data_IF_509479143467
#
_entry.id   IF_509479143467
#
_cell.length_a   1.000
_cell.length_b   1.000
_cell.length_c   1.000
_cell.angle_alpha   90.00
_cell.angle_beta   90.00
_cell.angle_gamma   90.00
#
_symmetry.space_group_name_H-M   'P 1'
#
loop_
_entity.id
_entity.type
_entity.pdbx_description
1 polymer ?
#
# COMPACT_ATOMS: atom_id res chain seq x y z
N UNK A 1 36.83 -1.35 -52.22
CA UNK A 1 37.16 -0.11 -51.31
C UNK A 1 35.89 -0.27 -50.55
N UNK A 2 35.23 -1.05 -49.05
CA UNK A 2 34.05 -0.95 -48.73
C UNK A 2 34.26 -0.37 -47.56
N UNK A 3 33.30 1.06 -47.59
CA UNK A 3 32.89 2.02 -46.91
C UNK A 3 31.81 1.45 -45.47
N UNK A 4 32.70 0.98 -44.46
CA UNK A 4 32.07 0.45 -43.18
C UNK A 4 31.38 2.10 -42.54
N UNK A 5 29.89 2.05 -42.66
CA UNK A 5 29.70 3.31 -41.82
C UNK A 5 29.46 2.82 -40.35
N UNK A 6 30.37 3.13 -39.85
CA UNK A 6 30.18 3.07 -37.63
C UNK A 6 28.05 2.87 -37.61
N UNK A 7 27.81 1.91 -36.88
CA UNK A 7 26.68 1.98 -36.62
C UNK A 7 26.65 3.37 -35.34
N UNK A 8 25.59 3.81 -35.10
CA UNK A 8 25.37 4.98 -34.51
C UNK A 8 25.08 4.52 -33.45
N UNK A 9 25.57 4.03 -32.40
CA UNK A 9 25.88 4.05 -30.97
C UNK A 9 24.72 5.33 -30.28
N UNK A 10 23.67 5.45 -30.62
CA UNK A 10 22.19 6.58 -30.15
C UNK A 10 21.50 6.29 -30.44
N UNK A 11 20.29 5.47 -30.64
CA UNK A 11 18.98 5.48 -30.44
C UNK A 11 18.81 5.49 -29.29
N UNK A 12 18.12 6.41 -28.54
CA UNK A 12 17.57 6.72 -27.21
C UNK A 12 16.62 5.24 -27.29
N UNK A 13 16.85 4.62 -26.29
CA UNK A 13 15.61 3.61 -25.55
C UNK A 13 14.34 4.34 -25.68
N UNK A 14 13.91 4.53 -26.58
CA UNK A 14 12.07 5.03 -27.07
C UNK A 14 11.44 3.61 -26.36
N UNK A 15 11.59 4.10 -24.76
CA UNK A 15 10.39 3.48 -24.13
C UNK A 15 9.13 4.13 -24.40
N UNK A 16 8.18 2.88 -25.09
CA UNK A 16 7.10 3.53 -24.69
C UNK A 16 6.74 4.17 -23.80
N UNK A 17 5.98 5.39 -23.32
CA UNK A 17 6.01 5.09 -21.79
C UNK A 17 4.12 4.31 -21.54
N UNK A 18 4.80 3.95 -20.52
CA UNK A 18 3.06 3.03 -20.06
C UNK A 18 2.01 3.82 -19.65
N UNK A 19 2.33 5.27 -19.27
CA UNK A 19 1.42 6.40 -19.08
C UNK A 19 1.34 7.29 -20.17
N UNK A 20 0.48 7.79 -20.28
CA UNK A 20 -0.02 9.00 -20.58
C UNK A 20 0.89 10.64 -19.86
N UNK A 21 0.70 11.56 -20.53
CA UNK A 21 1.52 12.87 -19.94
C UNK A 21 0.56 13.47 -18.38
N UNK A 22 -0.88 12.85 -18.96
CA UNK A 22 -1.69 13.17 -17.89
C UNK A 22 -1.61 12.40 -16.52
N UNK A 23 -1.22 11.27 -17.03
CA UNK A 23 -1.72 9.52 -15.89
C UNK A 23 0.08 10.16 -15.34
N UNK A 24 1.23 10.38 -16.54
CA UNK A 24 2.23 10.55 -15.19
C UNK A 24 2.42 11.78 -14.74
N UNK A 25 1.71 12.88 -15.01
CA UNK A 25 1.97 13.85 -14.14
C UNK A 25 1.11 13.55 -12.97
N UNK A 26 -0.35 12.93 -13.05
CA UNK A 26 -1.22 12.70 -11.73
C UNK A 26 -0.88 11.61 -11.19
N UNK A 27 0.25 10.81 -11.70
CA UNK A 27 1.10 9.60 -10.42
C UNK A 27 2.28 10.28 -9.72
N UNK A 28 3.04 11.09 -10.80
CA UNK A 28 4.08 11.86 -10.01
C UNK A 28 3.94 12.43 -8.53
N UNK A 29 2.74 13.56 -8.88
CA UNK A 29 1.84 14.19 -8.05
C UNK A 29 1.47 13.44 -6.55
N UNK A 30 0.52 12.04 -6.76
CA UNK A 30 0.17 11.37 -5.56
C UNK A 30 1.37 10.52 -5.08
N UNK A 31 2.48 9.95 -5.78
CA UNK A 31 3.75 9.28 -5.07
C UNK A 31 4.15 10.67 -3.93
N UNK A 32 4.03 11.80 -4.67
CA UNK A 32 5.08 12.86 -4.07
C UNK A 32 4.36 13.15 -2.77
N UNK A 33 3.08 13.27 -2.69
CA UNK A 33 2.26 13.73 -1.81
C UNK A 33 1.85 12.45 -0.73
N UNK A 34 2.07 11.43 -1.08
CA UNK A 34 2.02 10.14 -0.38
C UNK A 34 3.02 10.61 0.57
N UNK A 35 4.30 10.42 0.18
CA UNK A 35 5.84 10.38 0.75
C UNK A 35 6.25 11.56 1.42
N UNK A 36 5.72 12.42 1.51
CA UNK A 36 5.72 13.83 2.14
C UNK A 36 4.67 13.62 3.12
N UNK A 37 3.32 13.36 3.19
CA UNK A 37 2.42 12.95 4.41
C UNK A 37 3.39 11.90 4.84
N UNK A 38 3.91 10.67 4.60
CA UNK A 38 4.27 10.08 5.27
C UNK A 38 5.30 10.25 6.46
N UNK A 39 6.37 11.21 5.69
CA UNK A 39 7.66 11.68 6.39
C UNK A 39 6.94 12.59 7.73
N UNK A 40 6.35 13.52 6.93
CA UNK A 40 5.41 14.69 7.95
C UNK A 40 4.83 13.26 10.00
N UNK A 41 3.82 12.17 9.16
CA UNK A 41 3.92 11.50 10.05
C UNK A 41 5.02 11.07 10.88
N UNK A 42 5.90 10.55 10.28
CA UNK A 42 7.92 9.64 11.11
C UNK A 42 7.82 11.07 11.86
N UNK A 43 7.69 12.45 11.43
CA UNK A 43 8.33 12.97 11.85
C UNK A 43 7.68 13.81 13.24
N UNK A 44 6.03 13.71 13.23
CA UNK A 44 5.07 14.23 14.48
C UNK A 44 4.98 12.70 15.33
N UNK A 45 5.59 11.24 14.83
CA UNK A 45 5.57 10.20 15.53
C UNK A 45 6.93 10.25 16.39
N UNK A 46 8.46 11.36 15.83
CA UNK A 46 9.47 11.37 16.73
C UNK A 46 9.08 12.56 17.40
N UNK A 47 8.62 13.50 17.33
CA UNK A 47 8.06 14.66 18.31
C UNK A 47 7.44 14.16 19.77
N UNK A 48 6.40 13.20 19.23
CA UNK A 48 5.76 12.71 20.46
C UNK A 48 6.94 11.47 21.48
N UNK A 49 7.38 10.74 20.78
CA UNK A 49 8.39 9.75 21.65
C UNK A 49 9.51 11.11 22.29
N UNK A 50 10.25 11.92 21.75
CA UNK A 50 10.53 13.27 22.74
C UNK A 50 9.53 13.25 24.27
N UNK A 51 8.27 13.54 23.65
CA UNK A 51 7.49 14.26 24.97
C UNK A 51 7.06 13.09 25.77
N UNK A 52 6.21 12.28 25.57
CA UNK A 52 6.22 11.27 26.33
C UNK A 52 7.08 10.14 26.50
N UNK A 53 6.36 9.82 27.99
CA UNK A 53 8.05 8.77 28.87
C UNK A 53 7.17 7.37 28.44
N UNK A 54 5.89 7.10 27.93
CA UNK A 54 5.72 5.64 27.28
C UNK A 54 5.11 5.85 26.14
N UNK A 55 5.60 4.83 24.85
CA UNK A 55 5.38 4.94 23.70
C UNK A 55 4.25 4.28 23.69
N UNK A 56 3.11 4.90 23.11
CA UNK A 56 1.99 3.97 23.12
C UNK A 56 1.22 2.74 21.71
N UNK A 57 0.98 1.99 21.47
CA UNK A 57 0.70 0.64 20.64
C UNK A 57 0.34 1.66 19.31
N UNK A 58 -0.66 2.65 19.64
CA UNK A 58 -0.77 3.12 18.30
C UNK A 58 0.68 4.07 17.55
N UNK A 59 1.42 4.45 18.34
CA UNK A 59 2.38 5.30 17.86
C UNK A 59 3.71 4.06 17.28
N UNK A 60 3.68 3.33 17.67
CA UNK A 60 4.39 2.20 16.74
C UNK A 60 3.71 1.61 15.47
N UNK A 61 2.53 1.43 15.79
CA UNK A 61 1.84 1.13 14.66
C UNK A 61 1.99 2.09 13.33
N UNK A 62 1.49 3.53 14.01
CA UNK A 62 1.72 4.73 13.05
C UNK A 62 3.08 4.89 13.08
N UNK A 63 3.97 4.89 12.84
CA UNK A 63 5.16 4.29 12.96
C UNK A 63 5.89 3.39 11.77
N UNK A 64 5.15 2.28 11.94
CA UNK A 64 5.51 1.21 11.17
C UNK A 64 4.77 1.32 9.43
N UNK A 65 3.51 1.66 9.83
CA UNK A 65 2.84 2.36 8.83
C UNK A 65 3.32 3.31 7.57
N UNK A 66 3.87 4.57 8.62
CA UNK A 66 4.87 5.51 7.36
C UNK A 66 5.93 4.99 6.74
N UNK A 67 6.71 4.19 7.28
CA UNK A 67 7.63 3.65 7.36
C UNK A 67 7.15 2.51 5.68
N UNK A 68 6.49 1.41 6.10
CA UNK A 68 5.66 1.09 4.49
C UNK A 68 5.67 1.68 3.88
N UNK A 69 4.72 3.17 4.15
CA UNK A 69 4.63 3.88 3.11
C UNK A 69 5.38 4.62 2.19
N UNK A 70 6.32 4.83 3.02
CA UNK A 70 7.55 5.18 1.88
C UNK A 70 8.28 4.35 1.09
N UNK A 71 8.40 3.13 1.59
CA UNK A 71 9.16 2.08 1.25
C UNK A 71 8.32 1.87 -0.13
N UNK A 72 6.79 1.74 0.20
CA UNK A 72 5.92 1.02 -1.11
C UNK A 72 5.94 2.09 -2.16
N UNK A 73 5.68 3.62 -1.75
CA UNK A 73 5.67 4.75 -2.47
C UNK A 73 7.03 4.65 -3.45
N UNK A 74 7.88 4.69 -2.87
CA UNK A 74 9.63 4.65 -3.65
C UNK A 74 9.72 2.92 -4.47
N UNK A 75 8.96 2.41 -4.31
CA UNK A 75 8.90 0.82 -4.76
C UNK A 75 8.31 1.22 -6.31
N UNK A 76 7.07 1.82 -5.90
CA UNK A 76 6.40 1.80 -7.10
C UNK A 76 6.57 2.88 -8.06
N UNK A 77 7.46 3.89 -7.23
CA UNK A 77 8.03 5.07 -8.59
C UNK A 77 9.23 4.37 -9.43
N UNK A 78 9.89 3.21 -8.26
CA UNK A 78 11.11 2.98 -8.88
C UNK A 78 10.61 1.40 -10.12
N UNK A 79 9.68 0.67 -9.78
CA UNK A 79 8.93 -0.01 -10.65
C UNK A 79 7.83 0.37 -11.96
N UNK A 80 8.03 1.67 -12.30
CA UNK A 80 7.91 2.07 -13.42
C UNK A 80 9.24 2.48 -14.54
N UNK A 81 10.39 2.13 -13.96
CA UNK A 81 11.82 2.58 -14.10
C UNK A 81 12.26 1.00 -15.03
N UNK A 82 11.39 -0.22 -14.46
CA UNK A 82 12.31 -1.73 -14.30
C UNK A 82 12.42 -1.59 -16.20
N UNK A 83 13.44 -2.46 -16.40
CA UNK A 83 13.89 -2.99 -17.71
C UNK A 83 14.05 -4.23 -17.83
N UNK A 84 14.40 -5.14 -18.52
CA UNK A 84 14.38 -6.17 -18.86
C UNK A 84 15.24 -7.15 -17.82
N UNK A 85 16.15 -6.82 -17.31
CA UNK A 85 17.23 -7.52 -16.56
C UNK A 85 16.58 -7.18 -14.58
N UNK A 86 15.74 -6.33 -14.41
CA UNK A 86 15.36 -6.60 -13.07
C UNK A 86 13.81 -6.20 -13.32
N UNK A 87 13.19 -6.71 -14.19
CA UNK A 87 11.23 -6.82 -14.03
C UNK A 87 11.13 -7.94 -13.43
N UNK A 88 11.49 -9.19 -13.24
CA UNK A 88 10.96 -9.86 -12.18
C UNK A 88 10.89 -9.87 -11.23
N UNK A 89 12.20 -9.34 -10.54
CA UNK A 89 12.37 -9.14 -9.02
C UNK A 89 11.81 -8.04 -8.86
N UNK A 90 11.77 -6.90 -9.38
CA UNK A 90 11.34 -5.63 -9.11
C UNK A 90 9.93 -5.37 -9.01
N UNK A 91 9.12 -5.89 -9.92
CA UNK A 91 7.65 -6.57 -9.64
C UNK A 91 7.37 -6.94 -8.63
N UNK A 92 8.14 -8.28 -8.02
CA UNK A 92 8.06 -9.10 -7.06
C UNK A 92 7.89 -8.14 -5.62
N UNK A 93 8.98 -7.76 -5.25
CA UNK A 93 9.15 -6.43 -4.80
C UNK A 93 7.96 -5.22 -4.13
N UNK A 94 7.67 -5.09 -5.70
CA UNK A 94 6.35 -3.89 -5.25
C UNK A 94 5.09 -4.76 -5.03
N UNK A 95 4.76 -6.26 -5.56
CA UNK A 95 4.13 -7.11 -4.79
C UNK A 95 3.89 -7.08 -3.39
N UNK A 96 5.22 -7.53 -3.13
CA UNK A 96 5.76 -7.99 -1.66
C UNK A 96 5.09 -6.62 -0.73
N UNK A 97 5.57 -5.66 -0.95
CA UNK A 97 5.56 -4.03 -0.13
C UNK A 97 4.31 -3.53 -0.23
N UNK A 98 3.72 -3.55 -1.47
CA UNK A 98 2.36 -3.26 -1.92
C UNK A 98 1.54 -4.16 -0.55
N UNK A 99 1.38 -5.33 -0.54
CA UNK A 99 0.91 -6.23 0.44
C UNK A 99 0.83 -6.10 1.97
N UNK A 100 2.19 -5.56 2.50
CA UNK A 100 2.74 -5.20 3.38
C UNK A 100 1.91 -3.65 3.93
N UNK A 101 2.34 -3.05 3.01
CA UNK A 101 1.44 -1.39 3.28
C UNK A 101 0.01 -1.85 3.75
N UNK A 102 -1.12 -2.37 2.86
CA UNK A 102 -1.95 -3.07 2.92
C UNK A 102 -2.50 -3.52 4.42
N UNK A 103 -1.84 -4.71 4.59
CA UNK A 103 -1.86 -5.18 5.87
C UNK A 103 -1.79 -4.46 7.20
N UNK A 104 -0.70 -3.76 6.79
CA UNK A 104 -0.68 -2.42 8.10
C UNK A 104 -1.65 -1.71 8.42
N UNK A 105 -2.06 -1.26 7.47
CA UNK A 105 -2.98 -0.31 6.91
C UNK A 105 -4.21 -0.77 7.19
N UNK A 106 -4.77 -2.00 7.40
CA UNK A 106 -6.03 -3.10 8.07
C UNK A 106 -5.50 -2.85 10.09
N UNK A 107 -4.89 -3.37 9.88
CA UNK A 107 -3.78 -3.40 11.52
C UNK A 107 -4.19 -2.00 11.97
N UNK A 108 -3.95 -0.98 11.25
CA UNK A 108 -3.85 0.10 12.21
C UNK A 108 -5.86 0.61 12.55
N UNK A 109 -6.33 0.40 11.09
CA UNK A 109 -7.77 0.56 10.89
C UNK A 109 -8.20 -0.34 12.57
N UNK A 110 -8.33 -1.57 12.31
CA UNK A 110 -8.85 -2.31 12.97
C UNK A 110 -7.92 -2.19 14.77
N UNK A 111 -7.01 -2.02 15.41
CA UNK A 111 -6.83 -1.52 16.29
C UNK A 111 -7.53 0.08 17.11
N UNK A 112 -7.35 1.16 15.74
CA UNK A 112 -8.58 2.21 15.90
C UNK A 112 -10.07 1.46 16.74
N UNK A 113 -10.45 0.41 15.76
CA UNK A 113 -11.60 -0.23 15.96
C UNK A 113 -11.79 -0.69 17.11
N UNK A 114 -10.88 -1.29 18.19
CA UNK A 114 -10.75 -1.78 19.14
C UNK A 114 -10.85 -1.09 20.04
N UNK A 115 -9.66 0.39 19.96
CA UNK A 115 -9.96 1.06 20.72
C UNK A 115 -11.10 2.28 21.28
N UNK A 116 -12.09 2.34 20.16
CA UNK A 116 -13.48 2.80 19.34
C UNK A 116 -14.31 1.90 20.67
N UNK A 117 -14.19 0.71 20.34
CA UNK A 117 -14.88 -0.42 21.39
C UNK A 117 -15.10 -0.17 22.96
N UNK A 118 -14.11 0.85 23.17
CA UNK A 118 -13.62 0.56 24.74
C UNK A 118 -12.96 -0.83 25.35
N UNK A 119 -11.85 -1.52 24.11
CA UNK A 119 -11.44 -2.59 24.32
C UNK A 119 -11.89 -3.66 24.67
N UNK A 120 -13.11 -3.93 23.87
CA UNK A 120 -14.29 -5.12 24.18
C UNK A 120 -13.32 -6.22 23.76
N UNK A 121 -13.44 -7.44 24.25
CA UNK A 121 -12.81 -8.81 23.89
C UNK A 121 -13.55 -9.20 22.99
N UNK A 122 -14.59 -8.93 22.73
CA UNK A 122 -15.35 -9.33 21.88
C UNK A 122 -15.03 -9.11 20.62
N UNK A 123 -15.27 -7.46 20.02
CA UNK A 123 -14.80 -7.07 19.16
C UNK A 123 -13.01 -7.54 18.93
N UNK A 124 -11.88 -7.49 20.18
CA UNK A 124 -10.90 -8.07 19.49
C UNK A 124 -11.12 -9.35 18.84
N UNK A 125 -12.21 -10.51 19.56
CA UNK A 125 -11.89 -11.68 18.25
C UNK A 125 -12.32 -11.28 16.99
N UNK A 126 -13.49 -10.46 16.90
CA UNK A 126 -13.36 -9.57 15.46
C UNK A 126 -12.73 -9.19 14.36
N UNK A 127 -11.48 -8.35 15.35
CA UNK A 127 -10.58 -7.84 14.18
C UNK A 127 -9.31 -9.08 14.45
N UNK A 128 -9.20 -9.96 15.03
CA UNK A 128 -8.35 -11.00 14.94
C UNK A 128 -8.74 -11.90 13.58
N UNK A 129 -10.01 -12.19 13.68
CA UNK A 129 -10.90 -12.97 12.80
C UNK A 129 -10.59 -12.29 11.02
N UNK A 130 -10.78 -11.08 11.17
CA UNK A 130 -10.92 -10.41 9.94
C UNK A 130 -9.54 -9.92 9.51
N UNK A 131 -8.86 -9.74 10.43
CA UNK A 131 -7.27 -9.37 10.39
C UNK A 131 -6.35 -10.82 9.64
N UNK A 132 -6.94 -11.79 10.38
CA UNK A 132 -6.16 -12.89 9.53
C UNK A 132 -6.84 -13.13 8.09
N UNK A 133 -8.22 -13.44 7.99
CA UNK A 133 -8.58 -13.14 6.56
C UNK A 133 -7.89 -12.43 5.48
N UNK A 134 -7.41 -11.15 6.19
CA UNK A 134 -6.44 -10.40 4.88
C UNK A 134 -5.38 -10.84 4.93
N UNK A 135 -4.58 -11.17 5.69
CA UNK A 135 -3.36 -11.91 6.16
C UNK A 135 -3.17 -12.63 4.60
N UNK A 136 -4.07 -13.96 5.23
CA UNK A 136 -4.21 -15.26 4.33
C UNK A 136 -4.29 -14.43 2.62
N UNK A 137 -4.89 -13.81 1.98
CA UNK A 137 -5.05 -13.18 1.03
C UNK A 137 -3.89 -12.89 0.45
N UNK A 138 -3.46 -11.62 1.26
CA UNK A 138 -1.87 -11.25 1.15
C UNK A 138 -1.15 -12.39 1.07
N UNK A 139 -0.74 -13.41 1.33
CA UNK A 139 0.23 -14.33 1.44
C UNK A 139 -0.54 -14.77 -0.13
N UNK A 140 -1.77 -15.12 -0.60
CA UNK A 140 -2.29 -15.93 -1.60
C UNK A 140 -1.66 -15.28 -3.00
N UNK A 141 -1.80 -13.80 -2.33
CA UNK A 141 -0.93 -12.34 -3.69
C UNK A 141 0.03 -12.90 -3.95
N UNK A 142 1.25 -12.78 -2.51
CA UNK A 142 2.65 -12.40 -2.81
C UNK A 142 2.97 -14.02 -3.83
N UNK A 143 2.24 -14.64 -3.57
CA UNK A 143 2.52 -16.67 -3.60
C UNK A 143 2.11 -16.85 -5.23
N UNK A 144 1.39 -15.66 -5.76
CA UNK A 144 0.74 -15.79 -7.11
C UNK A 144 0.65 -15.07 -7.89
N UNK A 145 0.35 -13.14 -7.68
CA UNK A 145 0.79 -12.68 -8.68
C UNK A 145 2.50 -12.37 -9.09
N UNK A 146 3.17 -11.64 -10.02
CA UNK A 146 4.18 -12.15 -10.48
C UNK A 146 4.15 -10.98 -11.59
N UNK A 147 5.68 -10.06 -12.24
CA UNK A 147 6.20 -9.66 -13.14
C UNK A 147 6.68 -10.55 -14.36
N UNK A 148 6.45 -9.90 -15.25
CA UNK A 148 7.19 -10.86 -16.87
C UNK A 148 7.57 -9.61 -17.47
N UNK A 149 8.75 -9.67 -18.45
CA UNK A 149 9.33 -8.92 -19.09
C UNK A 149 8.48 -8.99 -20.81
N UNK A 150 7.85 -8.06 -21.11
CA UNK A 150 6.51 -8.04 -22.89
C UNK A 150 7.94 -7.13 -23.64
N UNK A 151 8.64 -8.47 -24.34
CA UNK A 151 9.26 -8.43 -25.39
C UNK A 151 8.86 -7.08 -26.71
N UNK A 152 7.37 -7.65 -26.90
CA UNK A 152 6.84 -6.58 -27.95
C UNK A 152 7.26 -4.78 -27.39
N UNK A 153 6.13 -4.86 -26.33
CA UNK A 153 5.61 -3.67 -25.46
C UNK A 153 6.92 -3.36 -25.05
N UNK A 154 8.10 -3.89 -25.14
CA UNK A 154 9.37 -3.11 -24.17
C UNK A 154 9.05 -2.89 -23.05
N UNK A 155 8.26 -3.51 -22.51
CA UNK A 155 7.69 -2.56 -20.60
C UNK A 155 8.12 -3.99 -19.88
N UNK A 156 7.99 -3.65 -18.51
CA UNK A 156 7.88 -4.74 -17.54
C UNK A 156 6.30 -4.60 -17.23
N UNK A 157 5.93 -6.17 -17.50
CA UNK A 157 4.28 -5.83 -17.11
C UNK A 157 3.74 -6.43 -16.03
N UNK A 158 2.87 -6.52 -15.24
CA UNK A 158 2.59 -7.14 -13.82
C UNK A 158 1.07 -8.21 -14.45
N UNK A 159 1.52 -9.59 -13.97
CA UNK A 159 -0.03 -10.17 -13.74
C UNK A 159 -0.55 -10.77 -12.69
N UNK A 160 -1.11 -10.18 -12.09
CA UNK A 160 -2.07 -10.18 -11.10
C UNK A 160 -3.04 -11.35 -11.23
N UNK A 161 -2.87 -12.16 -10.35
CA UNK A 161 -3.82 -13.50 -10.51
C UNK A 161 -4.70 -12.93 -10.52
N UNK A 162 -6.75 -13.84 -10.63
CA UNK A 162 -7.57 -12.68 -11.02
C UNK A 162 -7.89 -13.31 -9.31
N UNK A 163 -7.94 -14.19 -8.59
CA UNK A 163 -8.80 -14.89 -7.16
C UNK A 163 -8.01 -14.57 -6.53
N UNK A 164 -6.40 -14.22 -6.21
CA UNK A 164 -5.99 -13.56 -5.14
C UNK A 164 -6.69 -12.21 -5.14
N UNK A 165 -6.74 -11.39 -6.57
CA UNK A 165 -6.98 -9.93 -6.44
C UNK A 165 -8.78 -9.43 -5.81
N UNK A 166 -9.33 -10.27 -6.45
CA UNK A 166 -10.56 -10.04 -5.80
C UNK A 166 -10.67 -10.54 -3.90
N UNK A 167 -9.86 -11.50 -3.74
CA UNK A 167 -9.54 -11.87 -2.26
C UNK A 167 -9.11 -10.74 -1.52
N UNK A 168 -8.17 -10.46 -1.90
CA UNK A 168 -7.14 -9.26 -0.56
C UNK A 168 -8.46 -7.47 -1.11
N UNK A 169 -8.67 -7.77 -2.43
CA UNK A 169 -9.87 -6.38 -2.31
C UNK A 169 -11.18 -6.51 -1.67
N UNK A 170 -11.22 -7.64 -1.36
CA UNK A 170 -13.10 -8.55 -0.13
C UNK A 170 -12.58 -8.14 0.91
N UNK A 171 -11.51 -8.46 0.91
CA UNK A 171 -10.29 -8.61 2.59
C UNK A 171 -10.62 -7.30 3.02
N UNK A 172 -10.31 -6.10 2.38
CA UNK A 172 -9.88 -4.74 2.63
C UNK A 172 -11.03 -4.13 2.61
N UNK A 173 -12.24 -4.33 1.97
CA UNK A 173 -13.81 -4.27 2.09
C UNK A 173 -14.46 -4.84 3.60
N UNK A 174 -14.28 -5.98 3.85
CA UNK A 174 -14.97 -6.52 5.33
C UNK A 174 -14.08 -6.16 6.24
N UNK A 175 -12.75 -5.36 6.20
CA UNK A 175 -11.85 -4.85 7.26
C UNK A 175 -13.11 -3.23 7.22
N UNK A 176 -13.16 -2.51 6.60
CA UNK A 176 -13.52 -1.43 6.54
C UNK A 176 -14.97 -1.69 7.12
N UNK A 177 -15.95 -2.52 6.73
CA UNK A 177 -17.43 -2.77 6.58
C UNK A 177 -17.52 -2.92 8.28
N UNK A 178 -16.34 -3.98 8.91
CA UNK A 178 -16.59 -4.25 10.40
C UNK A 178 -16.04 -2.98 11.25
N UNK A 179 -14.81 -2.25 11.00
CA UNK A 179 -14.94 -1.21 11.36
C UNK A 179 -15.77 -0.06 11.45
N UNK A 180 -16.24 -0.27 10.46
CA UNK A 180 -17.35 1.01 10.33
C UNK A 180 -18.67 0.46 11.22
N UNK A 181 -19.11 -0.77 11.01
CA UNK A 181 -20.25 -1.33 12.26
C UNK A 181 -19.65 -1.04 13.40
N UNK A 182 -18.64 -1.25 13.80
CA UNK A 182 -18.29 -1.13 15.35
C UNK A 182 -18.41 0.66 16.17
N UNK A 183 -17.63 0.93 15.02
CA UNK A 183 -17.56 2.42 15.19
C UNK A 183 -19.09 3.34 15.48
N UNK A 184 -19.91 2.92 14.66
CA UNK A 184 -21.33 3.41 14.40
C UNK A 184 -22.10 2.71 16.28
N UNK A 185 -21.79 1.63 16.08
CA UNK A 185 -22.60 0.55 17.20
C UNK A 185 -22.31 1.67 18.45
N UNK A 186 -20.86 1.96 18.87
CA UNK A 186 -20.49 2.06 20.05
C UNK A 186 -20.50 3.67 20.24
N UNK A 187 -20.32 4.37 18.80
CA UNK A 187 -21.03 6.08 19.00
C UNK A 187 -22.00 6.47 18.67
N UNK A 188 -23.31 5.45 18.50
CA UNK A 188 -24.65 5.34 18.91
C UNK A 188 -25.21 6.28 19.42
N UNK A 189 -24.98 6.52 20.96
CA UNK A 189 -25.32 7.37 21.65
C UNK A 189 -25.09 8.65 21.33
N UNK A 190 -23.76 9.25 21.00
CA UNK A 190 -23.31 10.70 21.37
C UNK A 190 -24.10 11.07 19.77
N UNK A 191 -24.02 9.81 18.72
CA UNK A 191 -25.51 10.25 17.22
C UNK A 191 -26.81 11.29 17.95
N UNK A 192 -27.43 10.23 18.35
CA UNK A 192 -28.57 10.75 18.79
C UNK A 192 -28.49 11.83 19.54
N UNK A 193 -27.89 12.42 20.32
CA UNK A 193 -27.92 13.56 21.16
C UNK A 193 -27.51 14.64 20.23
N UNK A 194 -26.57 14.25 18.87
CA UNK A 194 -26.32 15.55 18.00
C UNK A 194 -27.66 15.59 16.96
N UNK A 195 -28.28 14.91 16.47
CA UNK A 195 -29.38 14.57 16.12
C UNK A 195 -31.12 15.43 16.62
N UNK A 196 -30.67 15.65 18.24
CA UNK A 196 -31.91 15.81 18.95
C UNK A 196 -32.21 17.42 19.46
N UNK A 197 -30.53 18.25 18.89
CA UNK A 197 -30.52 19.02 19.13
C UNK A 197 -30.57 19.99 17.56
#
# INVERSE_FOLDING_TARGET
MSNQTLPTLLEPLAHVPALNQVQSMAFALTSGLTIEIACSGLIAAACQFYDEEKVSVSSIITIAFNIATVIYASITVWSNLLGEDNCVLGQFLAVFFAQIFYVLFDVFMLMKTYAVSAFSPNVLIGCIAVGLYRVCWAVVDIAKSHGYWDPEERRCAYYQYPVSGIGYNSADIIVDVFSTIVALAYNWKHLKTCWNN
#
